data_IF_410473679996
#
_entry.id   IF_410473679996
#
_cell.length_a   1.000
_cell.length_b   1.000
_cell.length_c   1.000
_cell.angle_alpha   90.00
_cell.angle_beta   90.00
_cell.angle_gamma   90.00
#
_symmetry.space_group_name_H-M   'P 1'
#
loop_
_entity.id
_entity.type
_entity.pdbx_description
1 polymer ?
#
# COMPACT_ATOMS: atom_id res chain seq x y z
N UNK A 1 -14.92 -7.24 -3.75
CA UNK A 1 -15.01 -5.85 -4.88
C UNK A 1 -15.10 -6.53 -6.64
N UNK A 2 -14.09 -7.84 -6.66
CA UNK A 2 -14.09 -8.47 -8.30
C UNK A 2 -14.81 -8.26 -8.84
N UNK A 3 -16.23 -9.74 -7.92
CA UNK A 3 -17.59 -10.19 -8.29
C UNK A 3 -18.55 -9.05 -8.73
N UNK A 4 -18.47 -8.22 -7.58
CA UNK A 4 -19.60 -7.13 -8.05
C UNK A 4 -18.93 -6.11 -9.02
N UNK A 5 -17.80 -5.58 -9.24
CA UNK A 5 -17.63 -5.39 -10.50
C UNK A 5 -17.83 -5.66 -12.02
N UNK A 6 -17.80 -7.03 -11.96
CA UNK A 6 -17.75 -7.95 -13.16
C UNK A 6 -19.07 -8.39 -13.27
N UNK A 7 -19.97 -8.24 -12.34
CA UNK A 7 -21.53 -8.32 -12.24
C UNK A 7 -22.33 -6.76 -12.46
N UNK A 8 -21.77 -6.21 -12.09
CA UNK A 8 -23.05 -4.52 -12.09
C UNK A 8 -22.21 -3.47 -13.27
N UNK A 9 -20.81 -3.56 -13.69
CA UNK A 9 -20.46 -2.44 -14.34
C UNK A 9 -20.70 -0.79 -13.33
N UNK A 10 -19.99 0.13 -14.32
CA UNK A 10 -19.70 1.23 -13.73
C UNK A 10 -20.58 1.77 -12.63
N UNK A 11 -21.67 2.19 -12.45
CA UNK A 11 -22.72 2.06 -11.56
C UNK A 11 -22.89 1.77 -10.07
N UNK A 12 -22.27 0.38 -10.07
CA UNK A 12 -22.34 -0.45 -8.49
C UNK A 12 -20.61 0.02 -7.85
N UNK A 13 -19.99 0.68 -8.47
CA UNK A 13 -18.86 1.26 -8.44
C UNK A 13 -18.89 2.44 -7.23
N UNK A 14 -19.64 3.15 -6.90
CA UNK A 14 -20.10 4.08 -6.33
C UNK A 14 -20.73 3.99 -4.84
N UNK A 15 -21.28 3.01 -4.72
CA UNK A 15 -22.26 1.90 -3.45
C UNK A 15 -21.58 1.05 -2.96
N UNK A 16 -20.66 0.45 -4.16
CA UNK A 16 -19.35 -0.23 -3.38
C UNK A 16 -18.54 -0.22 -2.37
N UNK A 17 -17.90 1.16 -3.08
CA UNK A 17 -17.16 2.12 -2.63
C UNK A 17 -17.36 2.81 -1.29
N UNK A 18 -18.54 3.22 -0.99
CA UNK A 18 -19.05 3.29 0.53
C UNK A 18 -18.89 2.61 1.34
N UNK A 19 -19.19 1.17 1.23
CA UNK A 19 -19.55 -0.01 1.92
C UNK A 19 -18.06 -0.09 2.12
N UNK A 20 -17.54 -0.22 1.31
CA UNK A 20 -15.82 -1.09 1.41
C UNK A 20 -15.02 0.12 1.74
N UNK A 21 -15.10 1.33 1.81
CA UNK A 21 -14.01 2.18 2.19
C UNK A 21 -13.96 2.53 3.94
N UNK A 22 -14.74 2.37 4.59
CA UNK A 22 -15.31 2.14 5.70
C UNK A 22 -14.34 0.50 6.72
N UNK A 23 -14.93 -0.35 5.97
CA UNK A 23 -14.12 -1.74 6.13
C UNK A 23 -12.63 -1.23 5.60
N UNK A 24 -12.21 -0.89 4.63
CA UNK A 24 -10.30 -0.60 4.28
C UNK A 24 -10.20 0.21 5.63
N UNK A 25 -10.23 1.31 5.99
CA UNK A 25 -10.37 2.02 6.83
C UNK A 25 -10.50 1.52 8.51
N UNK A 26 -11.22 0.62 8.33
CA UNK A 26 -10.98 0.02 9.93
C UNK A 26 -9.84 -1.40 9.94
N UNK A 27 -9.60 -2.01 8.56
CA UNK A 27 -8.52 -3.34 8.36
C UNK A 27 -6.90 -2.62 8.30
N UNK A 28 -6.98 -1.13 7.67
CA UNK A 28 -6.03 -0.71 7.97
C UNK A 28 -4.90 0.15 8.97
N UNK A 29 -6.26 0.35 10.26
CA UNK A 29 -5.97 0.84 11.40
C UNK A 29 -5.39 -0.17 12.38
N UNK A 30 -6.42 -1.49 11.64
CA UNK A 30 -6.04 -2.87 12.72
C UNK A 30 -4.38 -3.31 12.19
N UNK A 31 -4.00 -2.71 10.53
CA UNK A 31 -2.72 -3.08 10.53
C UNK A 31 -1.88 -2.55 11.49
N UNK A 32 -1.82 -1.82 12.07
CA UNK A 32 -1.12 -1.18 12.98
C UNK A 32 -0.49 -1.94 14.28
N UNK A 33 -1.57 -2.72 14.24
CA UNK A 33 -1.02 -3.86 15.72
C UNK A 33 -0.19 -4.56 15.05
N UNK A 34 0.32 -4.40 13.73
CA UNK A 34 1.22 -5.31 12.79
C UNK A 34 2.24 -4.50 13.67
N UNK A 35 2.85 -3.48 13.54
CA UNK A 35 4.25 -2.67 13.63
C UNK A 35 4.14 -3.27 15.17
N UNK A 36 3.29 -2.93 16.29
CA UNK A 36 3.35 -3.04 17.43
C UNK A 36 3.96 -4.23 17.88
N UNK A 37 3.52 -5.96 17.33
CA UNK A 37 3.86 -6.93 17.49
C UNK A 37 4.96 -7.35 16.71
N UNK A 38 5.72 -6.27 15.60
CA UNK A 38 6.71 -6.65 15.26
C UNK A 38 7.72 -5.29 16.43
N UNK A 39 7.52 -4.95 16.52
CA UNK A 39 8.25 -3.69 17.89
C UNK A 39 8.67 -4.78 19.49
N UNK A 40 7.28 -5.21 19.72
CA UNK A 40 7.68 -6.60 21.20
C UNK A 40 8.53 -7.56 20.41
N UNK A 41 9.11 -7.58 19.23
CA UNK A 41 9.44 -8.90 18.14
C UNK A 41 9.16 -10.15 18.72
N UNK A 42 7.71 -10.21 18.64
CA UNK A 42 6.86 -11.34 18.10
C UNK A 42 7.25 -12.00 17.11
N UNK A 43 7.80 -10.94 15.68
CA UNK A 43 7.62 -11.45 14.37
C UNK A 43 9.38 -10.44 14.06
N UNK A 44 10.23 -11.75 13.74
CA UNK A 44 11.47 -10.74 13.28
C UNK A 44 11.80 -9.95 12.08
N UNK A 45 10.74 -9.62 11.64
CA UNK A 45 10.66 -9.07 10.23
C UNK A 45 11.01 -7.28 10.72
N UNK A 46 12.09 -6.98 9.19
CA UNK A 46 12.41 -5.81 9.47
C UNK A 46 11.25 -4.06 9.74
N UNK A 47 11.80 -3.46 10.62
CA UNK A 47 10.43 -2.47 11.17
C UNK A 47 10.50 -1.47 10.01
N UNK A 48 11.64 -1.13 9.88
CA UNK A 48 11.68 0.06 8.71
C UNK A 48 10.92 0.12 7.63
N UNK A 49 10.64 -1.06 6.95
CA UNK A 49 10.33 -1.21 5.48
C UNK A 49 8.90 -1.09 5.57
N UNK A 50 8.42 -1.96 6.92
CA UNK A 50 7.10 -1.78 7.12
C UNK A 50 6.45 -0.93 7.74
N UNK A 51 6.87 0.19 8.61
CA UNK A 51 6.63 0.94 9.23
C UNK A 51 6.49 1.96 7.66
N UNK A 52 7.19 2.53 6.91
CA UNK A 52 6.98 3.13 5.67
C UNK A 52 6.23 2.49 4.75
N UNK A 53 6.12 1.62 4.13
CA UNK A 53 4.54 1.56 3.88
C UNK A 53 3.26 1.02 4.18
N UNK A 54 3.17 1.05 5.52
CA UNK A 54 2.09 1.16 6.26
C UNK A 54 1.68 2.68 6.35
N UNK A 55 2.75 3.28 6.43
CA UNK A 55 2.19 4.73 6.69
C UNK A 55 2.27 5.38 5.24
N UNK A 56 2.75 4.85 4.59
CA UNK A 56 2.47 5.52 2.90
C UNK A 56 1.09 5.18 2.77
N UNK A 57 0.57 4.06 2.77
CA UNK A 57 -1.10 3.80 2.60
C UNK A 57 -2.01 3.89 2.98
N UNK A 58 -1.91 4.47 4.51
CA UNK A 58 -2.62 5.26 5.62
C UNK A 58 -2.79 6.90 5.03
N UNK A 59 -1.89 7.43 4.46
CA UNK A 59 -1.83 9.00 4.28
C UNK A 59 -2.29 9.21 3.03
N UNK A 60 -2.20 7.61 2.07
CA UNK A 60 -3.25 7.89 0.75
C UNK A 60 -4.62 7.95 1.52
N UNK A 61 -5.00 6.58 2.22
CA UNK A 61 -6.14 6.50 2.13
C UNK A 61 -6.80 7.29 3.12
N UNK A 62 -6.11 7.93 3.63
CA UNK A 62 -7.01 8.83 4.77
C UNK A 62 -6.41 10.45 4.52
N UNK A 63 -5.69 10.52 3.64
CA UNK A 63 -5.47 12.16 3.16
C UNK A 63 -6.05 12.33 1.75
N UNK A 64 -5.75 11.46 0.57
CA UNK A 64 -6.26 11.56 -0.55
C UNK A 64 -7.81 10.90 -0.75
N UNK A 65 -7.79 9.95 -0.42
CA UNK A 65 -8.85 8.71 -0.56
C UNK A 65 -9.87 9.40 0.26
N UNK A 66 -10.34 9.72 1.42
CA UNK A 66 -11.32 9.87 2.67
C UNK A 66 -11.40 11.85 2.35
N UNK A 67 -10.58 12.39 2.28
CA UNK A 67 -10.59 14.04 2.11
C UNK A 67 -11.36 14.21 0.64
N UNK A 68 -11.10 13.44 -0.34
CA UNK A 68 -11.95 13.82 -1.56
C UNK A 68 -13.36 12.81 -1.79
N UNK A 69 -14.58 12.58 -2.13
CA UNK A 69 -15.40 12.19 -2.15
C UNK A 69 -15.80 11.68 -3.95
N UNK A 70 -14.96 12.73 -4.42
CA UNK A 70 -15.28 12.70 -6.29
C UNK A 70 -14.16 11.35 -6.66
N UNK A 71 -12.82 11.10 -5.97
CA UNK A 71 -11.57 10.54 -6.07
C UNK A 71 -12.27 9.04 -5.72
N UNK A 72 -13.30 8.49 -4.34
CA UNK A 72 -13.48 7.41 -4.16
C UNK A 72 -14.10 6.99 -5.27
N UNK A 73 -15.25 7.54 -6.15
CA UNK A 73 -15.85 7.03 -7.42
C UNK A 73 -14.79 6.69 -8.35
N UNK A 74 -13.34 6.82 -8.04
CA UNK A 74 -12.77 6.85 -9.97
C UNK A 74 -12.38 5.62 -9.57
N UNK A 75 -11.58 4.58 -10.55
CA UNK A 75 -11.61 3.19 -11.58
C UNK A 75 -9.84 3.06 -10.55
N UNK A 76 -9.49 4.18 -10.13
CA UNK A 76 -7.99 3.90 -10.08
C UNK A 76 -7.70 3.55 -8.19
N UNK A 77 -9.11 3.92 -7.70
CA UNK A 77 -8.74 3.69 -6.24
C UNK A 77 -9.20 2.59 -6.14
N UNK A 78 -10.26 1.99 -7.00
CA UNK A 78 -10.63 0.22 -7.23
C UNK A 78 -9.77 -0.43 -7.22
N UNK A 79 -8.96 -0.18 -8.13
CA UNK A 79 -7.76 -0.77 -8.24
C UNK A 79 -6.26 -0.77 -7.63
N UNK A 80 -6.65 0.20 -6.94
CA UNK A 80 -5.58 0.08 -5.72
C UNK A 80 -5.78 -0.54 -4.51
N UNK A 81 -7.18 -0.71 -4.57
CA UNK A 81 -7.83 -1.46 -3.12
C UNK A 81 -7.47 -2.91 -3.60
N UNK A 82 -7.67 -3.34 -4.58
CA UNK A 82 -7.58 -4.84 -4.99
C UNK A 82 -5.96 -5.16 -4.86
N UNK A 83 -4.76 -4.11 -5.64
CA UNK A 83 -3.85 -4.43 -5.61
C UNK A 83 -3.09 -4.64 -4.01
N UNK A 84 -3.74 -3.77 -3.00
CA UNK A 84 -3.58 -3.58 -1.01
C UNK A 84 -4.09 -5.11 -0.95
N UNK A 85 -5.31 -5.40 -1.45
CA UNK A 85 -6.06 -6.70 -0.54
C UNK A 85 -5.01 -7.64 -0.86
N UNK A 86 -4.41 -7.55 -2.25
CA UNK A 86 -3.91 -9.21 -3.01
C UNK A 86 -2.54 -9.25 -2.32
N UNK A 87 -1.51 -8.33 -1.61
CA UNK A 87 -0.40 -8.01 -1.17
C UNK A 87 -0.15 -8.49 0.28
N UNK A 88 -1.87 -7.87 1.02
CA UNK A 88 -1.85 -8.41 2.10
C UNK A 88 -2.16 -9.99 2.34
N UNK A 89 -3.23 -10.43 1.43
CA UNK A 89 -3.25 -11.41 1.74
C UNK A 89 -2.31 -12.72 1.53
N UNK A 90 -0.98 -12.10 0.60
CA UNK A 90 -0.02 -13.19 0.48
C UNK A 90 0.96 -12.67 1.95
N UNK A 91 0.92 -11.80 1.99
CA UNK A 91 2.11 -11.47 3.16
C UNK A 91 1.53 -11.90 4.70
N UNK A 92 0.16 -12.18 4.39
CA UNK A 92 -0.39 -12.71 6.14
C UNK A 92 -0.40 -14.14 5.98
N UNK A 93 -0.55 -14.46 4.69
CA UNK A 93 -0.16 -15.76 4.49
C UNK A 93 0.92 -16.54 4.78
N UNK A 94 2.05 -15.94 4.71
CA UNK A 94 3.32 -15.93 4.78
C UNK A 94 3.79 -15.90 6.16
N UNK A 95 3.39 -14.76 6.94
CA UNK A 95 3.60 -13.98 8.23
C UNK A 95 3.04 -15.35 8.76
N UNK A 96 1.69 -15.48 8.93
CA UNK A 96 0.80 -16.54 9.89
C UNK A 96 2.08 -17.51 9.84
N UNK A 97 2.27 -18.59 8.77
CA UNK A 97 2.90 -20.26 8.50
C UNK A 97 4.44 -19.77 9.00
N UNK A 98 5.10 -18.56 9.23
CA UNK A 98 6.17 -18.20 9.96
C UNK A 98 6.08 -17.94 11.14
N UNK A 99 5.32 -17.53 11.89
CA UNK A 99 4.74 -18.00 13.08
C UNK A 99 5.02 -19.21 13.98
N UNK A 100 3.95 -19.72 13.05
CA UNK A 100 3.97 -21.68 13.18
C UNK A 100 5.01 -21.99 12.85
N UNK A 101 6.11 -21.85 12.44
CA UNK A 101 7.42 -22.24 12.36
C UNK A 101 6.92 -23.57 11.41
N UNK A 102 6.62 -23.02 10.19
CA UNK A 102 6.09 -24.37 8.70
C UNK A 102 6.04 -23.40 7.73
N UNK A 103 7.54 -23.52 7.28
CA UNK A 103 8.21 -22.62 5.97
C UNK A 103 7.72 -23.48 4.54
N UNK A 104 7.25 -23.56 3.62
CA UNK A 104 7.53 -23.96 2.07
C UNK A 104 7.58 -23.20 1.83
N UNK A 105 8.71 -23.53 1.07
CA UNK A 105 9.97 -22.88 0.02
C UNK A 105 8.50 -22.07 -1.20
N UNK A 106 7.54 -22.80 -1.76
CA UNK A 106 6.89 -22.44 -2.78
C UNK A 106 5.90 -21.79 -2.56
N UNK A 107 5.70 -21.24 -1.52
CA UNK A 107 4.74 -20.08 -0.75
C UNK A 107 5.75 -19.17 -0.52
N UNK A 108 7.18 -19.00 0.09
CA UNK A 108 8.59 -18.27 -0.12
C UNK A 108 8.74 -17.47 -1.00
N UNK A 109 8.81 -18.02 -2.13
CA UNK A 109 8.83 -17.59 -3.22
C UNK A 109 8.17 -17.20 -3.80
N UNK A 110 6.66 -17.37 -3.87
CA UNK A 110 5.29 -16.88 -4.46
C UNK A 110 5.50 -15.50 -3.74
N UNK A 111 5.59 -15.17 -2.53
CA UNK A 111 5.45 -14.30 -1.27
C UNK A 111 6.34 -12.72 -2.58
N UNK A 112 7.63 -13.48 -2.37
CA UNK A 112 8.69 -12.57 -3.01
C UNK A 112 8.79 -12.30 -4.37
N UNK A 113 7.95 -13.52 -5.32
CA UNK A 113 7.92 -13.32 -6.77
C UNK A 113 6.44 -12.05 -7.14
N UNK A 114 5.59 -12.33 -6.20
CA UNK A 114 4.22 -11.07 -6.76
C UNK A 114 4.92 -9.78 -5.95
N UNK A 115 6.03 -9.71 -4.70
CA UNK A 115 5.85 -8.88 -4.59
C UNK A 115 6.36 -7.19 -5.31
N UNK A 116 7.41 -8.12 -5.78
CA UNK A 116 8.18 -7.30 -6.94
C UNK A 116 7.80 -6.86 -8.16
N UNK A 117 6.23 -6.99 -8.98
CA UNK A 117 5.43 -6.63 -9.56
C UNK A 117 4.58 -5.44 -9.26
N UNK A 118 4.48 -5.97 -8.27
CA UNK A 118 2.73 -5.50 -7.39
C UNK A 118 2.93 -4.34 -6.90
N UNK A 119 3.98 -3.87 -6.12
CA UNK A 119 4.83 -2.80 -5.00
C UNK A 119 4.74 -1.68 -5.87
N UNK A 120 5.65 -1.96 -7.37
CA UNK A 120 5.86 -0.83 -8.48
C UNK A 120 4.69 -0.20 -9.07
N UNK A 121 3.59 -1.19 -9.54
CA UNK A 121 1.85 -0.92 -9.45
C UNK A 121 0.94 -0.09 -8.37
N UNK A 122 1.24 -0.62 -7.39
CA UNK A 122 0.87 0.45 -6.61
C UNK A 122 1.25 1.80 -6.09
N UNK A 123 2.09 1.65 -6.10
CA UNK A 123 3.10 3.13 -5.98
C UNK A 123 2.72 4.35 -7.67
N UNK A 124 2.42 3.32 -8.29
CA UNK A 124 2.08 4.27 -9.85
C UNK A 124 0.63 4.36 -9.63
N UNK A 125 -0.35 3.52 -8.82
CA UNK A 125 -1.58 3.73 -9.00
C UNK A 125 -2.01 4.93 -7.75
N UNK A 126 -0.99 5.04 -6.70
CA UNK A 126 -1.12 5.87 -5.68
C UNK A 126 -0.71 7.46 -6.32
N UNK A 127 0.24 7.16 -7.02
CA UNK A 127 0.81 8.19 -7.45
C UNK A 127 -0.22 9.21 -8.78
N UNK A 128 -1.26 8.55 -9.03
CA UNK A 128 -2.03 8.75 -10.16
C UNK A 128 -3.50 9.29 -9.66
N UNK A 129 -3.59 8.69 -8.66
CA UNK A 129 -4.80 8.96 -7.79
C UNK A 129 -4.17 10.18 -7.08
N UNK A 130 -3.08 10.53 -6.49
CA UNK A 130 -2.82 11.93 -6.04
C UNK A 130 -2.75 13.14 -7.53
N UNK A 131 -2.10 12.74 -8.44
CA UNK A 131 -2.50 13.50 -9.76
C UNK A 131 -3.81 13.67 -10.27
N UNK A 132 -4.72 13.08 -10.00
CA UNK A 132 -6.47 13.21 -10.05
C UNK A 132 -7.08 13.92 -8.98
N UNK A 133 -6.75 14.07 -7.65
CA UNK A 133 -7.08 15.05 -6.45
C UNK A 133 -6.40 15.97 -6.59
N UNK A 134 -5.48 16.43 -7.36
CA UNK A 134 -4.69 17.91 -7.14
C UNK A 134 -5.21 18.92 -7.96
N UNK A 135 -6.34 18.92 -8.78
CA UNK A 135 -7.20 19.89 -9.25
C UNK A 135 -8.14 19.93 -8.56
N UNK A 136 -8.80 18.92 -7.53
CA UNK A 136 -9.80 19.28 -6.51
C UNK A 136 -9.00 20.41 -5.50
N UNK A 137 -8.29 19.75 -4.97
CA UNK A 137 -7.35 20.23 -3.90
C UNK A 137 -7.31 21.89 -4.63
N UNK A 138 -6.80 21.88 -5.69
CA UNK A 138 -6.77 23.49 -6.32
C UNK A 138 -7.95 24.49 -6.27
N UNK A 139 -9.05 23.50 -6.45
CA UNK A 139 -10.67 23.95 -7.01
C UNK A 139 -11.28 24.50 -5.28
N UNK A 140 -10.99 23.37 -4.59
CA UNK A 140 -12.30 23.85 -3.27
C UNK A 140 -11.09 24.49 -2.05
N UNK A 141 -9.93 24.49 -2.22
CA UNK A 141 -9.36 25.14 -0.65
C UNK A 141 -9.61 24.31 0.47
N UNK A 142 -9.89 22.86 0.33
CA UNK A 142 -9.90 21.98 1.60
C UNK A 142 -8.38 21.63 1.95
N UNK A 143 -8.23 22.38 3.16
CA UNK A 143 -7.08 22.58 4.08
C UNK A 143 -6.17 23.38 3.39
N UNK A 144 -6.46 24.71 3.13
CA UNK A 144 -5.81 25.96 3.04
C UNK A 144 -5.79 26.50 4.14
N UNK A 145 -5.35 26.11 5.69
CA UNK A 145 -4.82 26.90 6.70
C UNK A 145 -4.12 28.28 6.50
N UNK A 146 -4.43 29.30 6.58
CA UNK A 146 -3.56 30.07 6.99
C UNK A 146 -3.05 30.36 7.91
N UNK A 147 -1.63 29.29 8.26
CA UNK A 147 -0.86 29.53 9.55
C UNK A 147 -1.04 31.44 10.10
N UNK A 148 -0.97 31.42 11.03
CA UNK A 148 -0.89 32.61 11.87
C UNK A 148 0.74 33.19 11.61
N UNK A 149 1.77 32.55 10.99
CA UNK A 149 3.45 32.75 10.82
C UNK A 149 3.17 33.02 8.94
N UNK A 150 4.22 33.89 8.11
CA UNK A 150 3.98 33.76 6.88
C UNK A 150 4.48 32.57 6.11
N UNK A 151 4.20 32.18 6.20
CA UNK A 151 4.15 30.44 6.04
C UNK A 151 3.01 30.08 5.49
N UNK A 152 2.38 30.23 4.04
CA UNK A 152 1.38 30.25 3.42
C UNK A 152 1.12 28.62 2.90
N UNK A 153 1.31 27.49 3.36
CA UNK A 153 1.47 26.18 3.29
C UNK A 153 0.19 26.16 2.21
N UNK A 154 0.28 26.32 1.26
CA UNK A 154 -0.85 25.40 -0.17
C UNK A 154 -0.62 24.23 0.11
N UNK A 155 -1.54 23.52 0.72
CA UNK A 155 -1.66 21.65 0.31
C UNK A 155 -1.11 21.39 -1.05
N UNK A 156 -1.61 21.73 -2.13
CA UNK A 156 -0.77 21.04 -2.99
C UNK A 156 0.09 21.32 -3.72
N UNK A 157 1.21 21.57 -2.50
CA UNK A 157 2.81 21.78 -2.41
C UNK A 157 3.12 21.10 -1.76
N UNK A 158 2.61 20.89 -0.58
CA UNK A 158 2.41 19.48 -0.02
C UNK A 158 2.52 18.35 -0.57
N UNK A 159 1.64 17.99 -1.06
CA UNK A 159 0.94 16.44 -1.91
C UNK A 159 2.35 17.00 -3.34
N UNK A 160 2.43 17.27 -4.08
CA UNK A 160 4.12 17.30 -4.89
C UNK A 160 5.14 17.17 -4.26
N UNK A 161 5.25 17.30 -2.85
CA UNK A 161 6.80 17.08 -2.35
C UNK A 161 6.23 15.52 -2.04
N UNK A 162 5.27 15.25 -1.12
CA UNK A 162 4.87 13.99 -0.98
C UNK A 162 4.82 12.72 -2.48
N UNK A 163 4.45 13.36 -3.62
CA UNK A 163 4.35 12.46 -4.57
C UNK A 163 6.14 12.11 -4.71
N UNK A 164 7.23 13.68 -4.55
CA UNK A 164 8.43 13.20 -4.90
C UNK A 164 8.80 12.09 -3.85
N UNK A 165 7.84 12.43 -2.59
CA UNK A 165 8.65 11.21 -1.07
C UNK A 165 8.19 9.46 -1.64
N UNK A 166 7.06 9.50 -2.03
CA UNK A 166 6.67 8.30 -2.42
C UNK A 166 7.50 7.26 -3.22
N UNK A 167 8.19 7.98 -4.67
CA UNK A 167 8.87 7.43 -5.50
C UNK A 167 10.15 7.50 -4.70
N UNK A 168 10.68 8.20 -3.91
CA UNK A 168 11.79 7.76 -3.39
C UNK A 168 11.83 6.61 -1.92
N UNK A 169 10.84 7.03 -1.30
CA UNK A 169 10.53 5.35 -0.64
C UNK A 169 10.19 4.20 -1.54
N UNK A 170 9.61 4.31 -2.39
CA UNK A 170 9.68 2.98 -3.53
C UNK A 170 10.73 2.76 -3.91
N UNK A 171 12.10 3.56 -4.02
CA UNK A 171 13.54 2.40 -4.66
C UNK A 171 13.92 2.60 -3.46
N UNK A 172 13.59 2.98 -2.29
CA UNK A 172 14.36 2.77 -0.41
C UNK A 172 14.15 1.03 -0.49
N UNK A 173 12.90 1.06 -0.61
CA UNK A 173 11.92 -0.23 0.39
C UNK A 173 11.80 -1.48 -1.20
N UNK A 174 11.97 -0.92 -2.33
CA UNK A 174 12.35 -2.05 -3.40
C UNK A 174 13.93 -2.45 -3.34
N UNK A 175 14.54 -1.25 -3.08
CA UNK A 175 16.24 -1.91 -2.96
C UNK A 175 16.58 -2.74 -1.71
N UNK A 176 15.22 -2.70 -0.27
CA UNK A 176 15.66 -3.47 0.46
C UNK A 176 14.96 -5.07 0.56
N UNK A 177 13.89 -4.92 0.14
CA UNK A 177 13.29 -6.10 -0.45
C UNK A 177 14.29 -7.48 -1.53
N UNK A 178 14.66 -6.56 -1.91
CA UNK A 178 15.47 -7.28 -3.49
C UNK A 178 16.72 -7.92 -2.92
N UNK A 179 17.28 -7.04 -1.50
CA UNK A 179 18.33 -7.53 -0.95
C UNK A 179 18.16 -8.86 -0.27
N UNK A 180 16.45 -8.68 0.94
CA UNK A 180 16.44 -9.69 1.71
C UNK A 180 15.92 -10.88 0.09
N UNK A 181 15.29 -10.86 -0.77
CA UNK A 181 15.12 -12.22 -1.52
C UNK A 181 16.57 -12.72 -1.92
N UNK A 182 17.78 -11.69 -2.73
CA UNK A 182 19.05 -12.67 -2.87
C UNK A 182 19.54 -13.49 -0.97
N UNK A 183 19.37 -12.75 -0.38
CA UNK A 183 19.65 -13.66 1.24
C UNK A 183 18.62 -14.72 1.63
N UNK A 184 17.57 -14.66 1.19
CA UNK A 184 16.62 -15.50 1.53
C UNK A 184 16.54 -16.80 -0.05
N UNK A 185 16.83 -16.39 -1.27
CA UNK A 185 16.51 -17.18 -2.52
C UNK A 185 18.52 -17.70 -2.38
N UNK A 186 19.21 -16.88 -2.05
CA UNK A 186 20.78 -17.73 -1.95
C UNK A 186 20.87 -18.89 -0.96
N UNK A 187 20.26 -19.04 0.07
CA UNK A 187 20.14 -20.35 1.05
C UNK A 187 19.41 -21.18 0.85
N UNK A 188 18.67 -21.14 -0.59
CA UNK A 188 17.91 -22.66 -1.33
C UNK A 188 19.07 -23.15 -2.76
N UNK A 189 20.02 -23.48 -1.95
CA UNK A 189 20.63 -24.56 -3.25
C UNK A 189 19.82 -25.09 -3.73
N UNK A 190 19.36 -24.86 -5.52
CA UNK A 190 18.34 -25.53 -6.11
C UNK A 190 19.62 -26.44 -6.55
N UNK A 191 19.21 -27.84 -5.60
CA UNK A 191 19.85 -29.05 -6.17
C UNK A 191 20.35 -29.04 -7.63
N UNK A 192 21.36 -28.84 -8.42
CA UNK A 192 21.45 -28.94 -9.96
C UNK A 192 21.07 -31.10 -9.61
N UNK A 193 20.36 -30.92 -10.02
CA UNK A 193 20.25 -32.49 -10.62
C UNK A 193 20.72 -33.06 -11.52
N UNK A 194 22.07 -33.40 -11.28
CA UNK A 194 23.28 -34.13 -12.17
C UNK A 194 22.25 -34.96 -13.22
N UNK A 195 21.95 -34.67 -14.42
CA UNK A 195 22.11 -35.32 -15.30
C UNK A 195 23.30 -36.22 -15.86
#
# INVERSE_FOLDING_TARGET
MTVRFFSFGKDSMVDTFYAIGLVMRLCQSVSLLELLHIYVGIESNHLLPRFLQLTERIIILFVVITSQEEVQGKYVVCVLFIFWNLLDMVRYTYSMLSVIGISYAVLTWLSQTLWMPIYPLCVLAEAFAIYQSLPYFESFGTYSTKLPFDLSIYFPYVLKIYLMMLFIGMYFTYSHLYSERRDILGIFPIKKKKM
#
